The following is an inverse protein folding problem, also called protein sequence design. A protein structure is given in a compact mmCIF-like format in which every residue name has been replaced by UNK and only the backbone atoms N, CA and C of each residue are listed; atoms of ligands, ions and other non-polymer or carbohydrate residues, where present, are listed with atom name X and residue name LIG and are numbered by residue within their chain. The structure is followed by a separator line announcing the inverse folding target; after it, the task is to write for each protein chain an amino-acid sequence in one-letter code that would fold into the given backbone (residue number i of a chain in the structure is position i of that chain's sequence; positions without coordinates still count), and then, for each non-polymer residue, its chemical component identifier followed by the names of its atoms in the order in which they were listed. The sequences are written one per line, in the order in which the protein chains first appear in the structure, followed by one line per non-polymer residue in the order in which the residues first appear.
data_IF_182465342546
#
_entry.id   IF_182465342546
#
_cell.length_a   1.000
_cell.length_b   1.000
_cell.length_c   1.000
_cell.angle_alpha   90.00
_cell.angle_beta   90.00
_cell.angle_gamma   90.00
#
_symmetry.space_group_name_H-M   'P 1'
#
loop_
_entity.id
_entity.type
_entity.pdbx_description
1 polymer ?
#
# COMPACT_ATOMS: atom_id res chain seq x y z
N UNK A 1 -0.91 -43.70 3.98
CA UNK A 1 -1.11 -42.64 4.39
C UNK A 1 0.34 -41.80 3.57
N UNK A 2 0.79 -42.19 3.18
CA UNK A 2 2.09 -41.75 2.43
C UNK A 2 1.81 -40.85 1.37
N UNK A 3 0.72 -41.44 0.52
CA UNK A 3 0.10 -39.80 -0.25
C UNK A 3 -0.62 -38.39 0.14
N UNK A 4 -1.18 -38.59 1.52
CA UNK A 4 -1.38 -37.15 2.23
C UNK A 4 0.17 -36.13 2.63
N UNK A 5 0.68 -36.96 2.95
CA UNK A 5 1.96 -36.40 3.43
C UNK A 5 2.78 -36.14 2.24
N UNK A 6 2.74 -36.78 1.45
CA UNK A 6 3.68 -35.98 -0.07
C UNK A 6 2.85 -34.85 -0.39
N UNK A 7 1.98 -35.18 -0.74
CA UNK A 7 0.32 -33.86 -1.08
C UNK A 7 1.03 -32.83 -0.36
N UNK A 8 1.11 -32.76 0.89
CA UNK A 8 1.59 -31.41 2.36
C UNK A 8 2.83 -30.83 1.79
N UNK A 9 3.36 -31.76 1.73
CA UNK A 9 4.97 -31.54 1.37
C UNK A 9 5.15 -30.41 -0.14
N UNK A 10 4.36 -31.47 -0.77
CA UNK A 10 4.91 -30.46 -2.61
C UNK A 10 3.62 -29.34 -2.60
N UNK A 11 2.61 -29.01 -1.47
CA UNK A 11 1.79 -27.69 -1.50
C UNK A 11 3.17 -27.03 -0.85
N UNK A 12 4.14 -27.20 0.46
CA UNK A 12 4.72 -26.12 1.07
C UNK A 12 5.30 -25.87 0.29
N UNK A 13 6.25 -26.61 -0.70
CA UNK A 13 7.28 -26.41 -1.37
C UNK A 13 6.77 -25.42 -2.74
N UNK A 14 5.55 -25.73 -3.20
CA UNK A 14 5.07 -24.36 -4.31
C UNK A 14 4.82 -23.25 -3.22
N UNK A 15 4.13 -23.19 -2.39
CA UNK A 15 4.15 -22.14 -1.51
C UNK A 15 5.51 -21.45 -1.16
N UNK A 16 6.59 -21.73 -1.22
CA UNK A 16 8.15 -21.40 -0.73
C UNK A 16 8.79 -20.73 -1.78
N UNK A 17 8.85 -21.90 -3.20
CA UNK A 17 9.03 -21.34 -4.24
C UNK A 17 8.23 -19.52 -4.76
N UNK A 18 7.38 -19.99 -4.54
CA UNK A 18 6.25 -18.41 -4.43
C UNK A 18 6.74 -17.46 -3.85
N UNK A 19 7.16 -17.72 -3.01
CA UNK A 19 7.73 -16.22 -1.65
C UNK A 19 9.12 -16.04 -2.09
N UNK A 20 9.78 -17.17 -2.29
CA UNK A 20 11.35 -16.50 -3.28
C UNK A 20 11.52 -16.30 -4.26
N UNK A 21 10.65 -16.16 -5.41
CA UNK A 21 10.40 -15.40 -6.48
C UNK A 21 9.81 -14.26 -6.20
N UNK A 22 8.79 -13.80 -5.36
CA UNK A 22 8.72 -12.92 -5.14
C UNK A 22 9.84 -12.05 -4.32
N UNK A 23 10.15 -12.48 -3.64
CA UNK A 23 11.65 -12.06 -2.55
C UNK A 23 12.42 -11.37 -3.86
N UNK A 24 13.00 -12.33 -4.58
CA UNK A 24 13.87 -11.98 -6.07
C UNK A 24 13.35 -10.63 -6.94
N UNK A 25 12.27 -10.70 -7.22
CA UNK A 25 11.19 -9.96 -7.96
C UNK A 25 11.38 -8.56 -7.31
N UNK A 26 11.15 -8.66 -5.72
CA UNK A 26 11.62 -7.26 -4.82
C UNK A 26 12.87 -6.48 -4.99
N UNK A 27 14.26 -7.64 -4.96
CA UNK A 27 15.31 -7.24 -4.69
C UNK A 27 15.78 -6.77 -6.54
N UNK A 28 15.58 -7.32 -7.02
CA UNK A 28 15.81 -6.81 -8.74
C UNK A 28 14.61 -5.21 -8.50
N UNK A 29 13.16 -5.37 -8.41
CA UNK A 29 12.65 -4.10 -8.74
C UNK A 29 13.42 -2.86 -7.69
N UNK A 30 14.23 -3.15 -6.60
CA UNK A 30 14.87 -2.04 -5.78
C UNK A 30 16.31 -1.70 -6.82
N UNK A 31 17.00 -2.98 -6.96
CA UNK A 31 18.27 -2.56 -8.16
C UNK A 31 17.99 -1.71 -9.13
N UNK A 32 17.21 -2.15 -9.86
CA UNK A 32 16.36 -1.26 -11.22
C UNK A 32 16.47 0.35 -11.05
N UNK A 33 15.13 0.03 -9.48
CA UNK A 33 15.16 1.95 -9.69
C UNK A 33 16.46 2.35 -8.97
N UNK A 34 17.17 1.73 -8.31
CA UNK A 34 19.08 2.62 -8.10
C UNK A 34 20.17 3.16 -9.04
N UNK A 35 19.93 1.79 -10.41
CA UNK A 35 20.13 2.09 -11.53
C UNK A 35 19.22 3.25 -12.05
N UNK A 36 18.00 3.30 -12.20
CA UNK A 36 17.76 4.71 -12.34
C UNK A 36 17.57 5.81 -12.04
N UNK A 37 18.02 5.37 -10.87
CA UNK A 37 18.71 6.99 -9.90
C UNK A 37 19.91 7.08 -9.81
N UNK A 38 20.69 6.68 -10.20
CA UNK A 38 21.97 6.64 -11.17
C UNK A 38 22.03 7.16 -12.35
N UNK A 39 21.32 6.78 -13.21
CA UNK A 39 21.24 7.31 -14.79
C UNK A 39 21.22 8.53 -14.69
N UNK A 40 19.69 8.61 -13.66
CA UNK A 40 19.05 10.31 -13.85
C UNK A 40 19.94 11.52 -12.98
N UNK A 41 20.95 10.79 -12.44
CA UNK A 41 22.22 11.76 -11.51
C UNK A 41 23.15 12.06 -12.82
N UNK A 42 23.59 11.02 -13.84
CA UNK A 42 24.81 11.38 -14.22
C UNK A 42 23.86 12.02 -15.92
N UNK A 43 22.90 12.19 -15.94
CA UNK A 43 21.79 12.72 -17.14
C UNK A 43 21.64 14.34 -16.76
N UNK A 44 21.34 14.69 -15.68
CA UNK A 44 21.43 15.88 -15.02
C UNK A 44 22.47 16.60 -14.60
N UNK A 45 23.98 15.62 -14.48
CA UNK A 45 25.17 16.17 -14.22
C UNK A 45 25.58 16.96 -15.66
N UNK A 46 25.52 15.51 -16.42
CA UNK A 46 25.71 16.01 -17.98
C UNK A 46 25.06 17.00 -18.70
N UNK A 47 24.07 17.39 -18.54
CA UNK A 47 23.35 18.19 -19.03
C UNK A 47 23.72 19.72 -18.73
N UNK A 48 23.87 19.56 -17.09
CA UNK A 48 24.23 20.62 -16.43
C UNK A 48 26.30 21.37 -16.69
N UNK A 49 26.97 19.93 -17.45
CA UNK A 49 27.83 20.54 -17.85
C UNK A 49 27.99 21.09 -19.45
N UNK A 50 26.77 20.29 -20.31
CA UNK A 50 26.68 21.11 -21.17
C UNK A 50 26.44 22.54 -21.83
N UNK A 51 25.22 22.83 -20.42
CA UNK A 51 25.27 24.67 -20.10
C UNK A 51 26.45 25.07 -19.83
N UNK A 52 27.15 24.18 -18.87
CA UNK A 52 28.54 24.93 -18.52
C UNK A 52 29.43 24.96 -19.73
N UNK A 53 29.67 24.30 -20.73
CA UNK A 53 30.31 24.39 -21.81
C UNK A 53 29.76 25.11 -23.09
N UNK A 54 28.80 26.27 -22.68
CA UNK A 54 27.85 27.53 -23.24
C UNK A 54 27.00 26.54 -24.67
N UNK A 55 26.24 25.69 -24.43
CA UNK A 55 25.41 25.03 -25.08
C UNK A 55 24.22 25.56 -24.08
N UNK A 56 22.83 26.12 -25.34
CA UNK A 56 21.85 26.73 -24.49
C UNK A 56 20.77 25.48 -24.78
N UNK A 57 19.60 25.63 -23.75
CA UNK A 57 18.79 24.75 -23.71
C UNK A 57 17.62 24.42 -24.56
N UNK A 58 17.63 25.26 -25.90
CA UNK A 58 17.23 25.80 -27.34
C UNK A 58 18.13 24.76 -28.36
N UNK A 59 19.76 24.93 -27.81
CA UNK A 59 19.94 23.68 -28.54
C UNK A 59 20.31 22.21 -28.40
N UNK A 60 20.26 22.37 -26.93
CA UNK A 60 19.87 20.90 -26.51
C UNK A 60 18.55 20.31 -27.03
N UNK A 61 17.32 20.90 -27.05
CA UNK A 61 16.18 20.64 -27.02
C UNK A 61 16.12 20.33 -29.01
N UNK A 62 17.06 21.40 -29.70
CA UNK A 62 16.68 21.10 -31.04
C UNK A 62 17.75 19.46 -31.75
N UNK A 63 18.61 19.16 -30.54
CA UNK A 63 19.13 17.91 -30.44
C UNK A 63 17.80 16.91 -30.13
N UNK A 64 17.35 17.05 -29.31
CA UNK A 64 16.18 16.29 -29.11
C UNK A 64 16.82 15.74 -27.65
N UNK A 65 17.65 16.52 -26.97
CA UNK A 65 18.25 16.43 -25.32
C UNK A 65 16.96 17.59 -24.78
N UNK A 66 15.90 17.43 -24.18
CA UNK A 66 14.98 17.62 -23.87
C UNK A 66 15.72 17.83 -22.29
N UNK A 67 14.96 19.06 -21.43
CA UNK A 67 14.99 18.88 -19.82
C UNK A 67 15.09 16.98 -19.21
N UNK A 68 16.13 17.50 -18.50
CA UNK A 68 16.81 15.93 -17.73
C UNK A 68 14.81 15.44 -17.32
N UNK A 69 14.64 14.21 -17.47
CA UNK A 69 13.41 13.61 -16.74
C UNK A 69 13.34 13.68 -15.18
N UNK A 70 14.38 13.75 -14.47
CA UNK A 70 14.19 14.01 -13.19
C UNK A 70 13.60 15.35 -12.36
N UNK A 71 14.19 16.76 -13.34
CA UNK A 71 13.57 17.65 -13.51
C UNK A 71 12.63 17.81 -13.92
N UNK A 72 11.77 17.28 -15.15
CA UNK A 72 10.54 17.25 -15.57
C UNK A 72 9.55 16.67 -14.49
N UNK A 73 9.83 15.29 -14.09
CA UNK A 73 9.12 14.38 -12.55
C UNK A 73 8.60 15.34 -11.35
N UNK A 74 10.17 16.03 -11.29
CA UNK A 74 9.90 17.24 -9.75
C UNK A 74 9.41 17.85 -10.16
N UNK A 75 9.16 19.02 -11.13
CA UNK A 75 8.32 20.00 -12.17
C UNK A 75 6.65 19.59 -11.42
N UNK A 76 6.12 18.53 -12.07
CA UNK A 76 5.55 17.56 -12.49
C UNK A 76 4.79 17.30 -10.44
N UNK A 77 5.28 17.10 -9.62
CA UNK A 77 5.08 16.83 -8.65
C UNK A 77 4.85 17.92 -7.92
N UNK A 78 5.45 19.41 -8.04
CA UNK A 78 5.09 20.31 -7.17
C UNK A 78 4.12 21.06 -7.94
N UNK A 79 3.80 20.64 -9.12
CA UNK A 79 2.39 21.64 -9.67
C UNK A 79 0.89 20.26 -9.34
N UNK A 80 1.10 19.26 -8.76
CA UNK A 80 -0.09 18.84 -8.35
C UNK A 80 -1.23 19.37 -8.34
N UNK A 81 -2.73 19.37 -8.82
CA UNK A 81 -4.00 19.60 -8.30
C UNK A 81 -4.46 19.42 -7.01
N UNK A 82 -4.52 20.64 -6.31
CA UNK A 82 -5.39 20.85 -5.26
C UNK A 82 -6.70 19.66 -5.23
N UNK A 83 -6.73 18.58 -5.44
CA UNK A 83 -7.41 17.80 -4.80
C UNK A 83 -8.68 18.45 -3.94
N UNK A 84 -9.29 19.58 -4.09
CA UNK A 84 -11.01 19.99 -3.31
C UNK A 84 -11.37 18.74 -2.73
N UNK A 85 -11.14 17.68 -1.12
CA UNK A 85 -11.69 17.17 -0.37
C UNK A 85 -12.93 17.76 -0.09
N UNK A 86 -13.29 17.86 -1.18
CA UNK A 86 -15.09 18.81 -1.33
C UNK A 86 -16.07 17.44 -0.77
N UNK A 87 -15.99 17.51 0.67
CA UNK A 87 -17.31 16.63 1.33
C UNK A 87 -18.02 15.38 0.94
N UNK A 88 -17.76 14.53 2.03
CA UNK A 88 -18.88 13.58 2.06
C UNK A 88 -18.25 12.87 3.61
N UNK A 89 -18.87 13.06 4.47
CA UNK A 89 -19.39 12.68 5.85
C UNK A 89 -19.96 13.89 6.58
N UNK A 90 -21.03 13.51 7.87
CA UNK A 90 -21.78 12.24 7.70
C UNK A 90 -23.11 13.34 8.38
N UNK A 91 -24.37 12.29 8.48
CA UNK A 91 -25.29 12.82 8.74
C UNK A 91 -26.20 11.46 9.26
N UNK A 92 -26.26 11.22 10.38
CA UNK A 92 -27.73 11.01 11.59
C UNK A 92 -28.95 11.62 11.48
N UNK A 93 -29.75 10.81 11.02
CA UNK A 93 -31.12 11.16 11.43
C UNK A 93 -32.22 10.57 10.71
N UNK A 94 -33.17 9.91 11.17
CA UNK A 94 -34.18 9.19 12.64
C UNK A 94 -35.38 8.78 12.36
N UNK A 95 -35.35 7.86 13.29
CA UNK A 95 -36.81 6.76 12.55
C UNK A 95 -37.99 7.51 13.26
N UNK A 96 -38.94 6.69 12.58
CA UNK A 96 -40.46 6.86 13.76
C UNK A 96 -40.76 5.28 13.96
N UNK A 97 -40.83 5.06 15.28
CA UNK A 97 -41.83 4.35 15.71
C UNK A 97 -42.97 4.97 16.56
N UNK A 98 -43.65 4.11 17.16
CA UNK A 98 -44.05 3.34 17.70
C UNK A 98 -45.42 2.19 17.78
N UNK A 99 -46.01 2.15 18.08
CA UNK A 99 -46.23 1.53 19.53
C UNK A 99 -45.89 -0.28 19.78
N UNK A 100 -45.17 -0.74 21.05
CA UNK A 100 -46.03 -1.02 22.87
C UNK A 100 -46.74 -2.02 22.31
N UNK A 101 -46.65 -2.98 23.07
CA UNK A 101 -46.24 -3.37 24.52
C UNK A 101 -46.24 -4.62 24.64
N UNK A 102 -45.94 -5.77 26.22
CA UNK A 102 -45.01 -6.36 27.00
C UNK A 102 -44.99 -7.36 26.82
N UNK A 103 -44.48 -8.73 27.47
CA UNK A 103 -44.48 -9.46 28.97
C UNK A 103 -43.30 -9.62 29.06
N UNK A 104 -42.57 -9.74 30.30
CA UNK A 104 -42.17 -10.57 31.08
C UNK A 104 -42.74 -10.84 32.17
N UNK A 105 -41.99 -12.31 32.73
CA UNK A 105 -41.98 -12.35 34.49
C UNK A 105 -40.73 -13.22 34.53
N UNK A 106 -39.90 -12.86 35.45
CA UNK A 106 -39.34 -13.50 36.56
C UNK A 106 -39.31 -15.02 37.15
N UNK A 107 -38.25 -15.15 37.02
CA UNK A 107 -38.45 -16.44 38.23
C UNK A 107 -39.08 -17.67 39.20
N UNK A 108 -38.19 -18.08 39.97
CA UNK A 108 -38.34 -18.34 41.25
C UNK A 108 -36.92 -19.13 41.60
N UNK A 109 -36.42 -18.35 42.71
CA UNK A 109 -35.26 -19.53 43.75
C UNK A 109 -35.94 -19.93 44.72
N UNK A 110 -35.20 -21.51 45.16
CA UNK A 110 -35.11 -21.08 46.52
C UNK A 110 -34.14 -22.73 46.85
N UNK A 111 -34.23 -22.85 48.15
CA UNK A 111 -32.76 -23.27 48.66
C UNK A 111 -32.48 -24.85 49.10
N UNK A 112 -30.68 -24.97 49.46
CA UNK A 112 -30.19 -25.48 50.04
C UNK A 112 -30.79 -27.21 50.58
N UNK A 113 -29.79 -27.97 50.93
CA UNK A 113 -29.09 -28.22 52.19
C UNK A 113 -27.67 -28.63 52.86
N UNK A 114 -27.51 -28.79 53.83
CA UNK A 114 -25.66 -28.99 54.26
C UNK A 114 -25.14 -30.70 54.29
N UNK A 115 -23.99 -30.88 54.02
CA UNK A 115 -23.43 -31.58 54.57
C UNK A 115 -21.57 -31.50 54.92
N UNK A 116 -21.58 -30.87 56.02
CA UNK A 116 -20.76 -31.10 57.07
C UNK A 116 -19.65 -32.44 56.89
N UNK A 117 -18.66 -32.39 57.36
CA UNK A 117 -17.63 -33.49 58.39
C UNK A 117 -16.49 -33.19 57.38
N UNK A 118 -15.28 -33.55 57.71
CA UNK A 118 -14.65 -33.35 59.02
C UNK A 118 -13.35 -32.90 59.01
#
# INVERSE_FOLDING_TARGET
MDNIEEAARALLDARIKSVRALVDARQNLTDLREQVAHAEREDARLYQAALRDGWSVDELKKLGLGESEKVARTRSKKGGPKRTAAAARPTTAAAPTPPSTPANPQAPGTPAPAAQAS
#
